data_IF_099524625505
#
_entry.id   IF_099524625505
#
_cell.length_a   1.000
_cell.length_b   1.000
_cell.length_c   1.000
_cell.angle_alpha   90.00
_cell.angle_beta   90.00
_cell.angle_gamma   90.00
#
_symmetry.space_group_name_H-M   'P 1'
#
loop_
_entity.id
_entity.type
_entity.pdbx_description
1 polymer ?
#
# COMPACT_ATOMS: atom_id res chain seq x y z
N UNK A 1 20.21 25.68 -1.22
CA UNK A 1 20.48 24.59 -1.00
C UNK A 1 18.95 24.08 -1.62
N UNK A 2 18.66 23.56 -3.19
CA UNK A 2 17.42 22.86 -3.32
C UNK A 2 17.06 21.55 -2.23
N UNK A 3 16.09 21.92 -1.19
CA UNK A 3 14.96 21.16 -0.73
C UNK A 3 14.28 19.69 -1.97
N UNK A 4 15.49 18.61 -1.21
CA UNK A 4 14.51 17.73 -2.52
C UNK A 4 13.22 17.13 -1.96
N UNK A 5 12.47 17.45 -3.27
CA UNK A 5 11.02 16.67 -2.37
C UNK A 5 10.29 15.72 -2.51
N UNK A 6 11.36 14.54 -2.32
CA UNK A 6 11.08 13.34 -2.45
C UNK A 6 10.00 12.73 -1.71
N UNK A 7 8.68 12.65 -1.81
CA UNK A 7 7.71 12.29 -1.06
C UNK A 7 7.37 10.62 -1.03
N UNK A 8 8.15 9.45 -0.66
CA UNK A 8 8.02 8.64 -0.65
C UNK A 8 7.48 8.33 0.75
N UNK A 9 5.76 8.43 1.05
CA UNK A 9 5.66 8.04 1.88
C UNK A 9 5.75 6.30 2.25
N UNK A 10 5.59 6.67 3.69
CA UNK A 10 6.36 5.13 4.41
C UNK A 10 5.55 4.77 5.62
N UNK A 11 4.81 3.23 5.64
CA UNK A 11 4.09 2.78 6.38
C UNK A 11 3.91 1.44 6.78
N UNK A 12 3.03 0.45 7.18
CA UNK A 12 2.37 -0.45 7.53
C UNK A 12 1.54 -1.43 7.01
N UNK A 13 1.24 -2.98 7.08
CA UNK A 13 0.72 -3.80 6.97
C UNK A 13 -0.93 -3.33 7.67
N UNK A 14 -1.71 -2.57 8.17
CA UNK A 14 -2.76 -2.37 9.21
C UNK A 14 -1.68 -1.52 10.59
N UNK A 15 -2.52 -1.17 11.17
CA UNK A 15 -2.35 -0.19 12.15
C UNK A 15 -2.38 -0.66 13.75
N UNK A 16 -3.62 -2.03 13.86
CA UNK A 16 -4.03 -2.16 15.06
C UNK A 16 -3.49 -3.55 15.29
N UNK A 17 -2.43 -3.99 16.32
CA UNK A 17 -1.43 -4.78 16.31
C UNK A 17 -1.13 -4.82 17.82
N UNK A 18 -1.75 -6.11 18.40
CA UNK A 18 -1.77 -6.03 19.90
C UNK A 18 -0.13 -6.23 20.22
N UNK A 19 0.34 -6.83 19.21
CA UNK A 19 2.16 -6.85 20.02
C UNK A 19 2.61 -5.26 20.28
N UNK A 20 2.62 -4.24 19.30
CA UNK A 20 2.67 -2.70 19.54
C UNK A 20 2.69 -2.37 21.16
N UNK A 21 1.94 -2.50 21.64
CA UNK A 21 1.89 -2.27 22.74
C UNK A 21 2.88 -2.83 23.62
N UNK A 22 3.37 -4.60 23.35
CA UNK A 22 4.53 -4.76 24.11
C UNK A 22 5.93 -4.65 23.69
N UNK A 23 5.82 -4.16 22.15
CA UNK A 23 6.74 -3.40 22.10
C UNK A 23 7.13 -1.51 22.06
N UNK A 24 6.25 -1.31 23.11
CA UNK A 24 6.77 0.02 23.57
C UNK A 24 6.24 1.19 22.31
N UNK A 25 5.53 0.75 21.52
CA UNK A 25 5.33 1.73 20.16
C UNK A 25 3.74 2.01 20.37
N UNK A 26 2.67 1.99 21.01
CA UNK A 26 1.82 2.53 21.20
C UNK A 26 2.04 2.39 23.48
N UNK A 27 1.49 3.50 23.70
CA UNK A 27 2.04 3.88 25.56
C UNK A 27 0.69 2.97 25.73
N UNK A 28 1.19 2.31 26.78
CA UNK A 28 0.50 0.99 27.83
C UNK A 28 -0.68 1.62 28.27
N UNK A 29 -1.27 3.02 28.64
CA UNK A 29 -2.34 3.59 28.77
C UNK A 29 -3.51 3.99 27.42
N UNK A 30 -2.57 3.90 26.55
CA UNK A 30 -3.41 4.13 24.95
C UNK A 30 -4.89 3.86 24.75
N UNK A 31 -5.80 4.40 24.51
CA UNK A 31 -7.19 3.50 24.04
C UNK A 31 -7.03 3.23 22.80
N UNK A 32 -8.06 2.06 22.69
CA UNK A 32 -7.44 1.23 21.21
C UNK A 32 -8.32 2.15 20.10
N UNK A 33 -9.16 3.10 20.46
CA UNK A 33 -9.80 3.92 20.10
C UNK A 33 -9.30 5.34 19.43
N UNK A 34 -7.71 5.36 19.84
CA UNK A 34 -6.89 6.18 19.63
C UNK A 34 -5.64 6.02 18.86
N UNK A 35 -5.56 4.70 18.68
CA UNK A 35 -4.64 3.96 17.80
C UNK A 35 -4.23 4.62 16.45
N UNK A 36 -5.35 4.83 15.89
CA UNK A 36 -5.16 5.53 14.08
C UNK A 36 -4.39 6.85 14.36
N UNK A 37 -5.39 7.76 15.19
CA UNK A 37 -4.53 8.95 15.59
C UNK A 37 -3.42 8.83 15.58
N UNK A 38 -2.56 8.19 16.76
CA UNK A 38 -1.18 8.00 16.84
C UNK A 38 -0.62 7.72 16.22
N UNK A 39 -0.91 6.79 15.27
CA UNK A 39 -0.24 6.11 14.07
C UNK A 39 -0.11 6.74 12.62
N UNK A 40 -1.01 7.38 12.74
CA UNK A 40 -1.37 8.77 11.44
C UNK A 40 -0.20 9.98 11.73
N UNK A 41 0.02 10.35 13.32
CA UNK A 41 1.20 11.42 13.56
C UNK A 41 2.18 10.61 13.53
N UNK A 42 2.43 9.30 13.08
CA UNK A 42 3.79 8.49 13.21
C UNK A 42 3.92 8.61 11.77
N UNK A 43 3.16 7.87 11.26
CA UNK A 43 3.25 7.70 9.89
C UNK A 43 2.73 8.23 8.56
N UNK A 44 2.72 8.24 7.22
CA UNK A 44 2.19 9.13 6.66
C UNK A 44 0.88 8.12 5.43
N UNK A 45 1.28 7.19 5.61
CA UNK A 45 0.49 6.02 4.85
C UNK A 45 0.17 4.64 5.86
N UNK A 46 -1.09 3.94 5.43
CA UNK A 46 -1.12 2.63 5.58
C UNK A 46 -2.29 1.94 5.20
N UNK A 47 -1.64 0.60 4.41
CA UNK A 47 -2.59 -0.13 3.80
C UNK A 47 -3.56 -0.97 4.70
N UNK A 48 -4.68 -1.34 4.10
CA UNK A 48 -5.65 -1.93 5.13
C UNK A 48 -6.12 -2.87 4.63
N UNK A 49 -5.63 -4.46 5.15
CA UNK A 49 -5.96 -5.81 4.61
C UNK A 49 -7.52 -5.69 4.62
N UNK A 50 -7.82 -6.18 3.54
CA UNK A 50 -9.09 -7.10 2.82
C UNK A 50 -9.62 -7.17 4.13
N UNK A 51 -9.19 -8.22 5.41
CA UNK A 51 -10.23 -8.58 6.13
C UNK A 51 -10.80 -7.72 7.07
N UNK A 52 -10.06 -6.14 7.36
CA UNK A 52 -10.68 -5.36 7.94
C UNK A 52 -11.73 -5.08 7.47
N UNK A 53 -12.05 -4.71 6.17
CA UNK A 53 -13.08 -4.15 5.29
C UNK A 53 -13.38 -5.01 4.60
N UNK A 54 -14.33 -6.01 4.63
CA UNK A 54 -14.18 -7.43 3.69
C UNK A 54 -16.23 -6.86 3.84
N UNK A 55 -16.67 -6.46 4.52
CA UNK A 55 -17.95 -6.07 4.32
C UNK A 55 -18.66 -4.42 4.23
N UNK A 56 -19.54 -4.39 3.82
CA UNK A 56 -20.39 -3.04 4.03
C UNK A 56 -20.18 -2.02 4.99
N UNK A 57 -20.56 -2.73 6.22
CA UNK A 57 -20.49 -2.49 7.67
C UNK A 57 -19.18 -2.17 8.06
N UNK A 58 -18.24 -3.06 7.72
CA UNK A 58 -16.72 -2.64 8.04
C UNK A 58 -16.16 -1.20 7.34
N UNK A 59 -16.55 -1.67 6.05
CA UNK A 59 -16.07 0.07 5.35
C UNK A 59 -16.95 1.26 5.95
N UNK A 60 -17.90 0.93 6.06
CA UNK A 60 -18.69 2.40 6.72
C UNK A 60 -17.65 2.50 8.51
N UNK A 61 -17.39 1.97 9.38
CA UNK A 61 -16.98 1.92 10.48
C UNK A 61 -15.30 2.52 10.10
N UNK A 62 -14.72 2.14 9.26
CA UNK A 62 -13.24 1.92 8.86
C UNK A 62 -13.05 3.45 8.50
N UNK A 63 -13.88 3.75 7.43
CA UNK A 63 -13.94 5.08 6.94
C UNK A 63 -14.31 6.40 7.68
N UNK A 64 -15.62 6.25 8.78
CA UNK A 64 -15.43 6.95 9.79
C UNK A 64 -14.45 7.12 10.92
N UNK A 65 -13.68 5.97 11.28
CA UNK A 65 -12.65 6.47 12.23
C UNK A 65 -11.17 6.96 11.33
N UNK A 66 -11.21 6.66 10.16
CA UNK A 66 -10.27 7.43 9.28
C UNK A 66 -10.92 8.51 9.25
N UNK A 67 -11.75 9.71 9.07
CA UNK A 67 -12.65 10.74 9.24
C UNK A 67 -12.05 11.20 10.29
N UNK A 68 -12.68 10.87 11.59
CA UNK A 68 -12.18 11.26 12.72
C UNK A 68 -10.94 11.50 12.95
N UNK A 69 -10.14 10.66 13.13
CA UNK A 69 -8.81 10.55 13.69
C UNK A 69 -7.92 10.46 12.82
N UNK A 70 -7.56 10.69 11.65
CA UNK A 70 -6.28 10.71 10.48
C UNK A 70 -5.98 12.07 10.54
N UNK A 71 -4.28 12.31 10.13
CA UNK A 71 -4.08 13.52 10.34
C UNK A 71 -4.29 14.07 8.86
N UNK A 72 -4.07 15.28 8.73
CA UNK A 72 -4.16 15.91 7.16
C UNK A 72 -2.45 15.05 6.58
N UNK A 73 -3.19 15.00 5.04
CA UNK A 73 -2.15 14.43 4.54
C UNK A 73 -1.95 12.62 4.63
N UNK A 74 -2.27 12.41 5.26
CA UNK A 74 -2.27 11.04 5.50
C UNK A 74 -3.20 9.92 4.39
N UNK A 75 -2.56 8.87 4.48
CA UNK A 75 -3.18 8.14 3.25
C UNK A 75 -3.70 6.76 3.58
N UNK A 76 -4.18 6.48 2.53
CA UNK A 76 -4.97 5.02 3.05
C UNK A 76 -4.78 4.03 1.81
N UNK A 77 -4.10 2.82 1.46
CA UNK A 77 -4.39 1.90 0.60
C UNK A 77 -5.40 1.20 0.86
N UNK A 78 -6.25 0.89 -0.09
CA UNK A 78 -6.71 -0.90 0.52
C UNK A 78 -6.82 -1.51 0.21
N UNK A 79 -6.40 -3.19 0.49
CA UNK A 79 -5.91 -4.09 -0.24
C UNK A 79 -6.96 -5.21 -0.62
N UNK A 80 -7.66 -5.30 -1.96
CA UNK A 80 -8.26 -6.05 -2.17
C UNK A 80 -8.29 -6.91 -3.66
N UNK A 81 -8.50 -8.58 -2.66
CA UNK A 81 -8.70 -9.73 -3.40
C UNK A 81 -10.05 -9.67 -4.95
N UNK A 82 -9.10 -9.44 -5.81
CA UNK A 82 -10.32 -9.93 -6.84
C UNK A 82 -10.57 -11.13 -7.32
N UNK A 83 -10.28 -12.10 -6.40
CA UNK A 83 -10.46 -13.36 -6.55
C UNK A 83 -11.62 -13.91 -5.42
N UNK A 84 -11.72 -13.37 -4.38
CA UNK A 84 -12.71 -13.49 -3.07
C UNK A 84 -13.80 -12.33 -3.50
N UNK A 85 -15.05 -12.65 -4.37
CA UNK A 85 -15.89 -11.56 -5.31
C UNK A 85 -17.07 -11.85 -4.49
N UNK A 86 -16.83 -10.91 -3.82
CA UNK A 86 -18.49 -10.50 -2.54
C UNK A 86 -18.69 -8.66 -2.35
N UNK A 87 -19.72 -8.44 -3.08
CA UNK A 87 -20.53 -7.26 -2.48
C UNK A 87 -19.47 -5.62 -2.73
N UNK A 88 -18.07 -6.27 -3.90
CA UNK A 88 -16.74 -5.13 -3.96
C UNK A 88 -18.03 -3.98 -4.54
N UNK A 89 -18.90 -3.11 -5.43
CA UNK A 89 -19.37 -2.30 -5.87
C UNK A 89 -19.41 -1.17 -4.54
N UNK A 90 -20.41 -1.97 -3.47
CA UNK A 90 -20.73 -1.19 -2.52
C UNK A 90 -19.78 -1.17 -1.49
N UNK A 91 -19.00 -1.73 -1.10
CA UNK A 91 -17.61 -1.36 -0.53
C UNK A 91 -16.90 -0.07 -1.57
N UNK A 92 -16.67 -0.28 -2.40
CA UNK A 92 -16.18 0.85 -3.12
C UNK A 92 -16.87 2.06 -3.33
N UNK A 93 -18.24 1.96 -3.25
CA UNK A 93 -19.11 3.46 -3.43
C UNK A 93 -18.72 4.12 -2.14
N UNK A 94 -18.79 3.12 -0.65
CA UNK A 94 -18.55 3.72 0.80
C UNK A 94 -16.92 4.56 0.57
N UNK A 95 -16.28 4.05 -0.50
CA UNK A 95 -14.80 4.90 -0.05
C UNK A 95 -14.51 5.89 -0.71
N UNK A 96 -15.84 6.70 -1.28
CA UNK A 96 -15.52 7.95 -1.91
C UNK A 96 -15.47 8.94 -0.44
N UNK A 97 -16.44 8.48 0.39
CA UNK A 97 -16.13 9.48 1.89
C UNK A 97 -15.06 9.95 2.30
N UNK A 98 -14.11 9.20 1.69
CA UNK A 98 -12.67 9.50 2.15
C UNK A 98 -11.64 9.80 1.35
N UNK A 99 -12.22 10.49 0.22
CA UNK A 99 -11.30 10.86 -1.21
C UNK A 99 -10.14 11.40 -0.85
N UNK A 100 -9.62 12.13 -0.01
CA UNK A 100 -8.38 12.86 0.43
C UNK A 100 -7.81 12.12 1.39
N UNK A 101 -8.08 11.56 1.76
CA UNK A 101 -7.77 10.18 2.39
C UNK A 101 -6.76 8.96 1.35
N UNK A 102 -7.64 8.66 0.55
CA UNK A 102 -7.74 7.57 -0.41
C UNK A 102 -6.70 7.53 -1.62
N UNK A 103 -5.27 7.18 -1.36
CA UNK A 103 -3.92 6.74 -1.84
C UNK A 103 -4.06 6.09 -2.73
N UNK A 104 -5.71 4.75 -2.62
CA UNK A 104 -5.53 4.24 -3.77
C UNK A 104 -5.92 2.77 -3.55
N UNK A 105 -5.57 1.78 -4.52
CA UNK A 105 -6.29 0.46 -4.18
C UNK A 105 -4.89 -0.97 -4.33
N UNK A 106 -4.87 -1.47 -3.96
CA UNK A 106 -3.77 -2.68 -3.81
C UNK A 106 -4.66 -4.01 -4.67
N UNK A 107 -4.92 -4.27 -5.74
CA UNK A 107 -6.01 -5.78 -6.41
C UNK A 107 -4.51 -6.56 -6.72
N UNK A 108 -5.26 -7.95 -5.26
CA UNK A 108 -4.57 -8.80 -5.48
C UNK A 108 -5.19 -9.66 -7.17
N UNK A 109 -4.55 -10.67 -7.59
CA UNK A 109 -4.85 -10.74 -8.79
C UNK A 109 -3.95 -12.54 -8.95
N UNK A 110 -4.07 -13.89 -9.40
CA UNK A 110 -3.79 -14.47 -9.71
C UNK A 110 -2.89 -13.96 -11.47
N UNK A 111 -1.44 -15.31 -11.95
CA UNK A 111 -0.84 -14.70 -12.51
C UNK A 111 -1.49 -14.67 -13.79
N UNK A 112 -2.78 -15.43 -14.31
CA UNK A 112 -3.11 -15.39 -15.25
C UNK A 112 -3.98 -14.53 -15.48
N UNK A 113 -4.34 -13.63 -14.94
CA UNK A 113 -5.87 -12.73 -14.74
C UNK A 113 -6.21 -11.89 -15.98
N UNK A 114 -5.18 -11.81 -17.14
CA UNK A 114 -5.10 -11.65 -18.44
C UNK A 114 -5.87 -12.14 -19.23
N UNK A 115 -6.04 -13.74 -19.23
CA UNK A 115 -6.85 -14.75 -19.64
C UNK A 115 -8.16 -15.06 -19.53
N UNK A 116 -8.64 -14.05 -17.90
CA UNK A 116 -10.04 -14.03 -17.59
C UNK A 116 -10.26 -12.77 -18.12
N UNK A 117 -11.19 -12.66 -18.98
CA UNK A 117 -11.46 -11.12 -20.17
C UNK A 117 -12.55 -10.56 -18.90
N UNK A 118 -12.99 -11.27 -18.01
CA UNK A 118 -13.90 -10.76 -16.94
C UNK A 118 -12.98 -9.97 -16.13
N UNK A 119 -12.06 -10.65 -15.38
CA UNK A 119 -11.22 -10.02 -14.73
C UNK A 119 -10.72 -8.56 -14.81
N UNK A 120 -9.88 -8.83 -16.36
CA UNK A 120 -9.24 -8.00 -16.69
C UNK A 120 -9.92 -6.63 -17.12
N UNK A 121 -10.96 -6.79 -17.70
CA UNK A 121 -12.30 -5.77 -17.87
C UNK A 121 -12.83 -4.98 -16.75
N UNK A 122 -12.88 -6.01 -15.22
CA UNK A 122 -12.89 -5.18 -13.72
C UNK A 122 -11.87 -4.13 -13.06
N UNK A 123 -10.38 -5.06 -13.73
CA UNK A 123 -9.12 -4.27 -13.33
C UNK A 123 -9.53 -3.16 -14.21
N UNK A 124 -9.62 -3.25 -15.29
CA UNK A 124 -9.16 -1.73 -16.08
C UNK A 124 -10.92 -0.83 -15.53
N UNK A 125 -12.00 -1.02 -15.62
CA UNK A 125 -13.02 -0.21 -14.98
C UNK A 125 -12.48 0.55 -13.15
N UNK A 126 -11.71 -0.30 -12.63
CA UNK A 126 -11.33 -0.28 -11.38
C UNK A 126 -10.23 0.91 -11.32
N UNK A 127 -9.34 0.87 -12.57
CA UNK A 127 -8.20 1.84 -12.89
C UNK A 127 -8.97 2.88 -13.09
N UNK A 128 -10.06 3.31 -13.82
CA UNK A 128 -10.71 4.45 -14.16
C UNK A 128 -11.37 5.49 -12.70
N UNK A 129 -11.13 4.70 -12.00
CA UNK A 129 -11.95 5.55 -10.58
C UNK A 129 -11.32 5.24 -9.82
N UNK A 130 -9.89 4.98 -9.69
CA UNK A 130 -9.06 5.19 -8.61
C UNK A 130 -7.75 4.96 -9.03
N UNK A 131 -6.66 5.21 -8.13
CA UNK A 131 -5.08 4.48 -8.39
C UNK A 131 -4.94 3.15 -8.29
N UNK A 132 -3.98 2.44 -8.75
CA UNK A 132 -4.26 0.88 -8.91
C UNK A 132 -3.28 0.38 -9.12
N UNK A 133 -2.87 -0.42 -8.62
CA UNK A 133 -1.28 -1.35 -7.94
C UNK A 133 -1.76 -2.83 -8.30
N UNK A 134 -1.31 -3.78 -9.24
CA UNK A 134 -1.45 -5.22 -8.98
C UNK A 134 -0.51 -5.76 -8.10
N UNK A 135 -1.12 -6.15 -6.76
CA UNK A 135 -0.35 -7.69 -6.08
C UNK A 135 -0.45 -8.84 -7.37
N UNK A 136 0.55 -9.38 -7.82
CA UNK A 136 0.40 -10.42 -8.60
C UNK A 136 0.61 -11.70 -8.05
N UNK A 137 -0.04 -12.71 -7.55
CA UNK A 137 0.01 -14.06 -7.19
C UNK A 137 1.19 -14.86 -8.54
N UNK A 138 2.33 -15.12 -8.13
CA UNK A 138 3.04 -16.09 -8.74
C UNK A 138 3.09 -16.17 -10.38
N UNK A 139 3.83 -15.51 -10.95
CA UNK A 139 3.94 -15.10 -12.37
C UNK A 139 4.26 -15.91 -13.65
N UNK A 140 3.37 -16.22 -13.85
CA UNK A 140 3.59 -17.58 -14.94
C UNK A 140 4.31 -16.92 -16.59
N UNK A 141 3.73 -15.44 -16.49
CA UNK A 141 4.07 -14.76 -18.03
C UNK A 141 4.26 -13.53 -17.88
N UNK A 142 5.89 -13.11 -17.48
CA UNK A 142 5.91 -11.35 -17.30
C UNK A 142 5.85 -10.47 -18.65
N UNK A 143 6.06 -11.31 -19.46
CA UNK A 143 5.82 -10.26 -20.63
C UNK A 143 4.31 -9.95 -20.99
N UNK A 144 3.52 -10.96 -20.97
CA UNK A 144 2.45 -10.15 -20.83
C UNK A 144 1.90 -9.07 -19.96
N UNK A 145 1.84 -9.64 -18.75
CA UNK A 145 1.75 -8.53 -18.17
C UNK A 145 2.86 -7.17 -17.92
N UNK A 146 3.29 -7.46 -17.83
CA UNK A 146 4.54 -5.78 -18.66
C UNK A 146 3.77 -5.18 -19.75
N UNK A 147 3.03 -5.88 -20.83
CA UNK A 147 2.58 -5.21 -21.98
C UNK A 147 0.67 -4.95 -21.82
N UNK A 148 0.58 -5.76 -20.40
CA UNK A 148 -1.05 -4.88 -19.67
C UNK A 148 -0.22 -3.74 -19.18
N UNK A 149 0.15 -3.81 -17.89
CA UNK A 149 0.46 -3.02 -17.55
C UNK A 149 0.75 -1.66 -17.91
N UNK A 150 1.72 -1.36 -19.21
CA UNK A 150 2.39 -0.44 -20.21
C UNK A 150 0.96 -0.03 -20.88
N UNK A 151 -0.20 -0.78 -21.50
CA UNK A 151 -1.14 -0.32 -22.17
C UNK A 151 -1.93 0.65 -21.33
N UNK A 152 -2.64 0.09 -19.78
CA UNK A 152 -2.89 0.42 -18.79
C UNK A 152 -2.67 1.47 -17.98
N UNK A 153 -1.60 1.63 -18.08
CA UNK A 153 -0.50 2.48 -16.98
C UNK A 153 -0.90 2.11 -15.78
N UNK A 154 -0.75 1.11 -15.41
CA UNK A 154 -0.85 0.24 -13.93
C UNK A 154 0.60 -0.07 -13.79
N UNK A 155 0.75 0.27 -12.19
CA UNK A 155 2.26 -0.56 -11.74
C UNK A 155 1.90 -1.81 -11.20
N UNK A 156 3.16 -2.77 -11.06
CA UNK A 156 3.20 -4.03 -10.26
C UNK A 156 3.56 -3.42 -9.02
N UNK A 157 2.78 -4.08 -7.75
CA UNK A 157 3.66 -4.35 -6.14
C UNK A 157 4.92 -4.88 -6.51
N UNK A 158 6.04 -4.28 -5.90
CA UNK A 158 7.63 -4.79 -5.95
C UNK A 158 7.81 -5.24 -4.94
N UNK A 159 8.09 -6.21 -4.79
CA UNK A 159 8.59 -6.98 -3.17
C UNK A 159 10.63 -6.81 -3.07
N UNK A 160 10.76 -5.76 -3.66
CA UNK A 160 12.64 -5.64 -3.58
C UNK A 160 13.35 -6.41 -4.78
N UNK A 161 12.75 -7.69 -5.47
CA UNK A 161 13.40 -8.75 -6.23
C UNK A 161 12.57 -8.68 -7.69
N UNK A 162 13.61 -8.97 -8.20
CA UNK A 162 13.08 -9.17 -9.91
C UNK A 162 12.80 -7.79 -10.57
N UNK A 163 12.62 -8.12 -11.53
CA UNK A 163 11.93 -6.92 -12.41
C UNK A 163 10.95 -5.98 -12.17
N UNK A 164 10.98 -4.68 -12.29
CA UNK A 164 10.31 -3.35 -11.99
C UNK A 164 9.24 -3.12 -13.01
N UNK A 165 8.12 -3.31 -12.80
CA UNK A 165 7.48 -2.69 -13.66
C UNK A 165 6.19 -1.79 -13.07
N UNK A 166 7.02 -0.57 -13.56
CA UNK A 166 5.90 0.35 -13.43
C UNK A 166 6.21 1.60 -14.59
N UNK A 167 4.85 1.73 -15.32
CA UNK A 167 5.19 2.74 -16.78
C UNK A 167 4.76 3.95 -16.29
N UNK A 168 5.62 4.43 -16.69
CA UNK A 168 5.29 6.14 -16.82
C UNK A 168 4.09 6.74 -16.30
N UNK A 169 2.97 6.51 -16.87
CA UNK A 169 1.82 7.15 -16.49
C UNK A 169 0.95 6.87 -15.33
N UNK A 170 1.81 5.61 -14.71
CA UNK A 170 1.01 4.79 -13.44
C UNK A 170 0.81 6.44 -12.17
N UNK A 171 -0.17 6.50 -11.56
CA UNK A 171 -0.32 7.26 -10.57
C UNK A 171 0.14 6.48 -9.27
N UNK A 172 0.29 5.48 -9.08
CA UNK A 172 0.39 4.99 -7.62
C UNK A 172 1.70 3.87 -8.43
N UNK A 173 2.59 3.86 -6.94
CA UNK A 173 3.33 2.72 -7.30
C UNK A 173 3.92 2.61 -5.86
N UNK A 174 3.39 1.12 -5.82
CA UNK A 174 3.23 0.61 -4.08
C UNK A 174 4.63 -0.50 -4.38
N UNK A 175 5.60 -0.57 -3.21
CA UNK A 175 6.63 -1.76 -2.73
C UNK A 175 6.14 -2.32 -1.43
N UNK A 176 6.41 -3.31 -1.55
CA UNK A 176 6.21 -4.88 -0.10
C UNK A 176 7.51 -4.79 0.63
N UNK A 177 8.16 -4.43 1.34
CA UNK A 177 8.82 -5.52 2.02
C UNK A 177 8.66 -5.99 3.46
N UNK A 178 8.72 -7.38 4.11
CA UNK A 178 8.40 -8.31 4.40
C UNK A 178 9.42 -8.17 5.64
N UNK A 179 9.15 -7.58 7.08
CA UNK A 179 9.78 -7.49 8.10
C UNK A 179 10.16 -8.94 9.01
N UNK A 180 9.47 -9.86 8.31
CA UNK A 180 9.42 -11.18 9.28
C UNK A 180 10.51 -12.30 8.67
N UNK A 181 11.62 -11.67 7.71
CA UNK A 181 13.04 -11.84 7.34
C UNK A 181 14.07 -11.40 8.54
N UNK A 182 15.40 -12.23 7.97
CA UNK A 182 16.57 -11.97 8.68
C UNK A 182 16.44 -9.86 8.72
N UNK A 183 16.91 -9.63 9.60
CA UNK A 183 17.47 -7.90 9.67
C UNK A 183 18.39 -7.53 9.25
N UNK A 184 19.75 -8.37 8.38
CA UNK A 184 20.13 -7.89 7.08
C UNK A 184 19.50 -8.14 5.69
N UNK A 185 18.70 -8.86 5.61
CA UNK A 185 18.25 -9.02 4.30
C UNK A 185 16.90 -7.83 4.61
N UNK A 186 16.25 -7.77 5.26
CA UNK A 186 15.26 -6.76 5.15
C UNK A 186 16.11 -5.03 4.77
N UNK A 187 17.52 -4.91 5.57
CA UNK A 187 17.90 -3.57 5.34
C UNK A 187 18.20 -3.47 4.35
N UNK A 188 19.26 -5.11 3.37
CA UNK A 188 19.47 -4.97 2.11
C UNK A 188 18.23 -4.07 0.72
N UNK A 189 17.37 -5.33 1.35
CA UNK A 189 16.15 -5.07 0.49
C UNK A 189 15.00 -3.16 0.16
N UNK A 190 15.16 -2.68 1.91
CA UNK A 190 15.33 -1.15 1.70
C UNK A 190 16.17 -0.56 1.25
N UNK A 191 17.37 -0.71 1.17
CA UNK A 191 18.13 -0.13 0.59
C UNK A 191 18.04 0.29 -1.18
N UNK A 192 17.45 -1.41 -1.20
CA UNK A 192 17.13 -1.60 -2.68
C UNK A 192 16.28 -0.56 -3.21
N UNK A 193 14.99 -0.75 -2.45
CA UNK A 193 13.68 -0.36 -2.44
C UNK A 193 14.17 0.78 -2.95
N UNK A 194 14.53 1.48 -1.92
CA UNK A 194 14.90 3.07 -1.86
C UNK A 194 15.17 3.63 -3.20
N UNK A 195 16.61 3.04 -3.42
CA UNK A 195 17.51 3.52 -4.61
C UNK A 195 17.12 3.61 -5.78
N UNK A 196 15.92 2.01 -6.11
CA UNK A 196 15.41 2.23 -7.19
C UNK A 196 13.92 3.11 -7.25
N UNK A 197 13.40 3.61 -6.12
CA UNK A 197 12.31 4.46 -6.18
C UNK A 197 12.74 6.15 -6.28
N UNK A 198 13.66 6.17 -5.77
CA UNK A 198 14.71 7.35 -6.39
C UNK A 198 15.34 7.18 -7.43
N UNK A 199 15.71 6.71 -8.52
CA UNK A 199 15.93 6.87 -9.50
C UNK A 199 14.60 6.41 -10.77
N UNK A 200 13.64 6.12 -10.28
CA UNK A 200 12.07 6.16 -11.27
C UNK A 200 11.56 6.79 -10.72
N UNK A 201 11.48 7.68 -9.91
CA UNK A 201 10.95 9.27 -9.67
C UNK A 201 10.33 10.00 -10.55
N UNK A 202 9.34 9.88 -11.09
CA UNK A 202 8.13 11.49 -11.87
C UNK A 202 7.55 11.72 -10.90
N UNK A 203 7.65 13.46 -10.76
CA UNK A 203 6.63 13.95 -9.75
C UNK A 203 5.26 14.11 -9.87
N UNK A 204 4.54 13.00 -10.81
CA UNK A 204 3.19 12.94 -10.29
C UNK A 204 2.46 11.62 -10.08
N UNK A 205 3.73 11.02 -9.51
CA UNK A 205 3.01 9.79 -8.86
C UNK A 205 3.46 9.77 -7.56
N UNK A 206 2.59 9.14 -6.83
CA UNK A 206 2.47 8.62 -5.20
C UNK A 206 3.76 7.06 -4.94
N UNK A 207 4.74 7.27 -4.27
CA UNK A 207 5.67 6.46 -4.26
C UNK A 207 5.04 5.83 -2.60
N UNK A 208 4.93 4.82 -2.75
CA UNK A 208 4.51 3.90 -1.39
C UNK A 208 5.15 2.86 -1.06
N UNK A 209 5.94 2.65 0.20
CA UNK A 209 6.62 1.45 0.88
C UNK A 209 5.43 0.66 1.72
N UNK A 210 5.18 -0.15 1.94
CA UNK A 210 4.38 -0.46 3.17
C UNK A 210 5.56 -1.63 3.40
N UNK A 211 6.33 -1.55 5.14
CA UNK A 211 6.54 -3.08 5.49
C UNK A 211 5.04 -3.79 6.11
N UNK A 212 5.51 -4.83 6.06
CA UNK A 212 4.36 -5.85 5.96
C UNK A 212 4.81 -6.97 6.92
N UNK A 213 4.50 -8.00 7.43
CA UNK A 213 5.07 -8.69 8.86
C UNK A 213 3.54 -8.84 9.82
N UNK A 214 3.66 -10.47 10.01
CA UNK A 214 2.38 -10.56 11.57
C UNK A 214 3.62 -10.71 12.93
N UNK A 215 3.58 -9.20 13.57
CA UNK A 215 2.94 -8.40 12.93
C UNK A 215 4.08 -7.82 12.27
N UNK A 216 3.56 -6.18 11.28
CA UNK A 216 5.06 -5.51 10.61
C UNK A 216 5.63 -5.26 12.10
N UNK A 217 7.02 -4.97 11.58
CA UNK A 217 8.45 -4.32 12.43
C UNK A 217 7.76 -2.69 12.37
N UNK A 218 7.71 -1.93 14.01
CA UNK A 218 8.23 -0.81 13.58
C UNK A 218 9.25 0.28 13.90
N UNK A 219 10.18 -0.68 14.47
CA UNK A 219 11.67 -0.62 14.00
C UNK A 219 12.13 -0.78 12.57
N UNK A 220 11.55 -1.17 11.61
CA UNK A 220 12.03 -1.65 10.40
C UNK A 220 11.52 -0.27 9.62
N UNK A 221 10.58 0.18 10.06
CA UNK A 221 9.78 0.76 9.69
C UNK A 221 10.18 2.79 10.23
N UNK A 222 10.38 2.63 11.54
CA UNK A 222 11.21 3.58 11.25
C UNK A 222 12.73 4.32 10.81
N UNK A 223 12.99 2.90 10.63
CA UNK A 223 14.95 2.74 10.04
C UNK A 223 14.62 3.07 8.57
N UNK A 224 13.68 2.79 7.46
CA UNK A 224 13.37 3.25 6.52
C UNK A 224 12.88 4.61 6.48
N UNK A 225 12.46 4.95 7.76
CA UNK A 225 12.24 6.62 7.22
C UNK A 225 13.38 7.51 7.68
N UNK A 226 14.28 6.93 8.51
CA UNK A 226 15.48 7.44 9.19
C UNK A 226 16.34 7.41 7.65
N UNK A 227 16.73 6.47 6.99
CA UNK A 227 16.93 6.02 5.49
C UNK A 227 16.66 7.33 4.12
N UNK A 228 15.58 7.16 4.26
CA UNK A 228 15.17 8.61 3.24
C UNK A 228 15.36 9.71 3.93
N UNK A 229 15.74 10.50 4.77
CA UNK A 229 15.63 11.57 5.33
C UNK A 229 17.10 11.40 4.86
N UNK A 230 18.19 10.57 5.41
CA UNK A 230 20.17 11.21 5.09
C UNK A 230 20.25 10.94 3.50
N UNK A 231 19.15 10.30 2.04
CA UNK A 231 19.57 10.29 0.81
C UNK A 231 19.23 11.64 0.67
#
# INVERSE_FOLDING_TARGET
MSQRDYRILIGTAGWQHPEWGNEAFYPEDLPKDWYLSFYANEFPVVLIPESRWAGVSEVKQITAEIIEQATEGFKCIFELDLIAQNNIQARLQSLSRIEDFLGGLLLRVNGNFIEDKKLSEQLVSLHADFNVCLDVDAVADLSKIVVFCEQHAISVCWRGEGEVIVPDASPLWLTRCDSGQDKKAVVQQLKTIIAKQLKLEIQSREHVLIIDGAPPSVEVTRNASIMMDIM
#
